data_IF_505715981563
#
_entry.id   IF_505715981563
#
_cell.length_a   1.000
_cell.length_b   1.000
_cell.length_c   1.000
_cell.angle_alpha   90.00
_cell.angle_beta   90.00
_cell.angle_gamma   90.00
#
_symmetry.space_group_name_H-M   'P 1'
#
loop_
_entity.id
_entity.type
_entity.pdbx_description
1 polymer ?
#
# COMPACT_ATOMS: atom_id res chain seq x y z
N UNK A 1 -25.92 -2.47 30.46
CA UNK A 1 -25.77 -3.05 29.08
C UNK A 1 -25.22 -1.93 28.24
N UNK A 2 -24.02 -2.00 27.83
CA UNK A 2 -23.20 -0.69 27.02
C UNK A 2 -22.77 -1.96 25.20
N UNK A 3 -23.64 -1.12 24.71
CA UNK A 3 -23.82 -1.71 23.07
C UNK A 3 -22.53 -0.56 22.66
N UNK A 4 -21.68 -2.09 21.78
CA UNK A 4 -20.93 -1.98 21.45
C UNK A 4 -21.13 -1.25 19.63
N UNK A 5 -19.95 -0.15 19.49
CA UNK A 5 -20.20 0.31 18.21
C UNK A 5 -19.93 -0.58 16.99
N UNK A 6 -20.97 -0.63 16.29
CA UNK A 6 -21.00 -1.49 15.12
C UNK A 6 -20.08 -0.92 13.99
N UNK A 7 -18.92 -1.24 13.57
CA UNK A 7 -18.40 -0.90 12.44
C UNK A 7 -19.19 -1.15 11.38
N UNK A 8 -20.15 -0.40 10.47
CA UNK A 8 -20.48 -0.80 8.91
C UNK A 8 -19.58 -1.70 8.22
N UNK A 9 -19.02 -2.69 7.94
CA UNK A 9 -18.30 -3.42 7.45
C UNK A 9 -19.01 -2.47 5.26
N UNK A 10 -18.03 -1.88 5.08
CA UNK A 10 -18.39 -1.69 3.60
C UNK A 10 -17.43 -2.10 2.48
N UNK A 11 -17.81 -3.49 2.86
CA UNK A 11 -17.39 -4.92 1.90
C UNK A 11 -17.74 -4.70 0.17
N UNK A 12 -17.51 -3.36 -0.46
CA UNK A 12 -16.84 -3.54 -1.68
C UNK A 12 -15.68 -4.55 -1.77
N UNK A 13 -15.56 -5.80 -2.41
CA UNK A 13 -14.68 -6.16 -3.20
C UNK A 13 -13.85 -5.25 -4.17
N UNK A 14 -13.15 -4.72 -3.83
CA UNK A 14 -12.06 -3.55 -4.52
C UNK A 14 -11.66 -4.74 -5.53
N UNK A 15 -11.43 -5.12 -6.69
CA UNK A 15 -10.44 -5.31 -7.33
C UNK A 15 -9.24 -4.76 -7.11
N UNK A 16 -8.18 -5.47 -7.90
CA UNK A 16 -6.63 -5.39 -7.34
C UNK A 16 -6.45 -4.21 -7.53
N UNK A 17 -5.68 -3.71 -6.90
CA UNK A 17 -4.88 -2.71 -6.13
C UNK A 17 -3.69 -2.18 -6.87
N UNK A 18 -3.48 -0.92 -7.74
CA UNK A 18 -2.40 -0.50 -8.78
C UNK A 18 -1.27 -0.59 -7.44
N UNK A 19 -0.20 -0.50 -7.72
CA UNK A 19 1.23 0.04 -6.71
C UNK A 19 2.24 0.05 -7.85
N UNK A 20 3.33 0.51 -7.08
CA UNK A 20 4.77 0.79 -7.51
C UNK A 20 5.76 -0.31 -7.02
N UNK A 21 6.26 -0.35 -8.44
CA UNK A 21 6.95 -2.07 -7.48
C UNK A 21 8.69 -1.25 -7.93
N UNK A 22 9.41 -2.49 -8.01
CA UNK A 22 10.64 -2.76 -8.69
C UNK A 22 11.15 -4.41 -8.42
N UNK A 23 12.08 -4.83 -9.07
CA UNK A 23 12.77 -5.87 -8.61
C UNK A 23 13.98 -6.14 -8.26
N UNK A 24 15.06 -4.94 -9.12
CA UNK A 24 15.93 -4.72 -8.81
C UNK A 24 16.14 -3.48 -8.84
N UNK A 25 17.63 -3.07 -8.23
CA UNK A 25 18.42 -1.76 -7.62
C UNK A 25 18.38 -0.94 -9.05
N UNK A 26 17.92 0.27 -9.03
CA UNK A 26 18.40 1.24 -9.89
C UNK A 26 17.79 2.25 -10.00
N UNK A 27 18.13 3.26 -11.00
CA UNK A 27 17.36 4.74 -11.61
C UNK A 27 15.90 4.13 -11.60
N UNK A 28 14.80 5.68 -11.69
CA UNK A 28 13.42 5.69 -12.17
C UNK A 28 12.97 4.87 -12.87
N UNK A 29 13.95 4.07 -13.33
CA UNK A 29 13.49 3.32 -14.88
C UNK A 29 13.16 1.99 -14.47
N UNK A 30 13.66 1.46 -13.45
CA UNK A 30 13.35 0.11 -12.76
C UNK A 30 11.86 0.54 -12.04
N UNK A 31 11.40 1.48 -11.91
CA UNK A 31 9.71 1.37 -11.26
C UNK A 31 8.93 0.88 -12.54
N UNK A 32 7.82 -0.37 -11.84
CA UNK A 32 7.19 -0.30 -12.70
C UNK A 32 5.77 -0.49 -11.82
N UNK A 33 4.28 -0.26 -12.75
CA UNK A 33 3.17 -0.05 -12.01
C UNK A 33 2.85 -1.83 -12.47
N UNK A 34 1.86 -2.28 -11.69
CA UNK A 34 1.81 -3.45 -11.32
C UNK A 34 0.07 -3.37 -10.69
N UNK A 35 -0.60 -4.49 -10.41
CA UNK A 35 -1.63 -4.58 -9.83
C UNK A 35 -1.29 -5.58 -8.94
N UNK A 36 -1.70 -5.75 -7.66
CA UNK A 36 -2.40 -6.99 -6.73
C UNK A 36 -3.23 -7.05 -6.02
N UNK A 37 -3.66 -7.91 -5.36
CA UNK A 37 -4.65 -7.97 -3.89
C UNK A 37 -4.70 -7.42 -3.38
N UNK A 38 -5.75 -6.51 -3.06
CA UNK A 38 -6.12 -5.85 -1.75
C UNK A 38 -6.05 -6.83 -0.74
N UNK A 39 -4.56 -6.79 0.58
CA UNK A 39 -4.58 -7.30 1.44
C UNK A 39 -5.42 -6.71 2.72
N UNK A 40 -5.98 -7.96 3.54
CA UNK A 40 -6.85 -8.23 4.14
C UNK A 40 -5.92 -7.32 5.61
N UNK A 41 -6.73 -6.45 6.58
CA UNK A 41 -5.50 -6.33 8.07
C UNK A 41 -5.30 -7.08 9.04
N UNK A 42 -4.69 -7.16 9.77
CA UNK A 42 -4.52 -8.18 10.70
C UNK A 42 -5.14 -7.59 12.19
N UNK A 43 -5.51 -8.50 13.52
CA UNK A 43 -5.94 -7.79 14.65
C UNK A 43 -4.76 -6.74 14.69
N UNK A 44 -5.37 -5.10 15.31
CA UNK A 44 -4.49 -3.53 15.39
C UNK A 44 -4.12 -2.93 13.95
N UNK A 45 -4.26 -3.51 13.11
CA UNK A 45 -4.30 -2.85 11.67
C UNK A 45 -5.63 -2.45 11.03
N UNK A 46 -5.08 -1.20 10.38
CA UNK A 46 -6.25 -0.31 9.31
C UNK A 46 -6.09 -0.48 8.01
N UNK A 47 -6.65 -0.73 7.02
CA UNK A 47 -6.73 -0.32 6.01
C UNK A 47 -7.46 0.62 5.53
N UNK A 48 -6.57 1.61 4.31
CA UNK A 48 -6.29 3.07 4.30
C UNK A 48 -6.53 2.76 2.39
N UNK A 49 -7.64 3.60 1.75
CA UNK A 49 -7.47 3.90 0.38
C UNK A 49 -6.59 4.97 0.60
N UNK A 50 -5.15 4.40 -0.31
CA UNK A 50 -4.25 5.82 -0.44
C UNK A 50 -4.99 7.10 -1.57
N UNK A 51 -4.78 8.31 -1.07
CA UNK A 51 -5.39 9.37 -1.57
C UNK A 51 -4.12 9.89 -2.63
N UNK A 52 -3.35 10.09 -2.00
CA UNK A 52 -1.87 10.47 -2.29
C UNK A 52 -0.55 10.29 -1.32
N UNK A 53 0.36 9.52 -2.07
CA UNK A 53 1.44 9.36 -1.37
C UNK A 53 2.42 10.30 -1.65
N UNK A 54 3.78 10.16 -0.41
CA UNK A 54 4.60 11.37 -0.22
C UNK A 54 5.84 10.61 -1.09
N UNK A 55 6.95 11.78 -1.41
CA UNK A 55 8.13 10.52 -1.88
C UNK A 55 9.14 11.14 -0.78
N UNK A 56 9.51 10.23 -0.38
CA UNK A 56 10.80 10.49 0.75
C UNK A 56 12.33 10.28 0.41
N UNK A 57 13.24 11.01 0.76
CA UNK A 57 14.58 10.77 0.54
C UNK A 57 14.85 9.33 0.43
N UNK A 58 14.23 8.14 1.39
CA UNK A 58 14.44 6.76 2.01
C UNK A 58 14.01 6.08 0.58
N UNK A 59 12.93 6.51 -0.33
CA UNK A 59 12.23 5.84 -1.47
C UNK A 59 13.48 5.83 -1.87
N UNK A 60 14.35 6.82 -2.46
CA UNK A 60 14.60 6.76 -3.93
C UNK A 60 16.47 5.92 -3.40
N UNK A 61 16.65 5.86 -2.23
CA UNK A 61 17.98 5.64 -1.97
C UNK A 61 17.84 4.15 -1.83
N UNK A 62 16.55 3.92 -1.29
CA UNK A 62 16.47 2.17 -1.03
C UNK A 62 16.20 1.40 -2.06
N UNK A 63 15.52 2.03 -3.37
CA UNK A 63 15.31 1.72 -5.02
C UNK A 63 16.89 2.10 -5.54
N UNK A 64 17.58 2.84 -5.16
CA UNK A 64 18.70 2.53 -6.07
C UNK A 64 20.32 1.71 -4.89
N UNK A 65 19.65 1.06 -3.82
CA UNK A 65 20.53 0.64 -3.84
C UNK A 65 21.95 1.28 -2.75
N UNK A 66 21.64 2.44 -2.46
CA UNK A 66 22.51 3.38 -1.90
C UNK A 66 22.58 3.44 -0.06
N UNK A 67 21.91 2.21 0.63
CA UNK A 67 21.54 1.99 1.64
C UNK A 67 23.26 0.77 2.47
#
# INVERSE_FOLDING_TARGET
MSGRPRFRSHRRSVGGVKVVLYREHGGPEVLELAERDVPEPEPGEVRVRVAVSGINPTDHHTRAGIF
#
